data_IF_548242021836
#
_entry.id   IF_548242021836
#
_cell.length_a   1.000
_cell.length_b   1.000
_cell.length_c   1.000
_cell.angle_alpha   90.00
_cell.angle_beta   90.00
_cell.angle_gamma   90.00
#
_symmetry.space_group_name_H-M   'P 1'
#
loop_
_entity.id
_entity.type
_entity.pdbx_description
1 polymer ?
#
# COMPACT_ATOMS: atom_id res chain seq x y z
N UNK A 1 -11.86 1.72 1.41
CA UNK A 1 -12.65 0.60 2.16
C UNK A 1 -11.47 -0.44 2.51
N UNK A 2 -11.68 -0.61 3.65
CA UNK A 2 -10.37 -1.82 4.44
C UNK A 2 -10.49 -3.54 4.40
N UNK A 3 -9.16 -4.14 3.83
CA UNK A 3 -9.72 -5.42 3.72
C UNK A 3 -9.46 -5.78 5.06
N UNK A 4 -9.63 -7.54 5.19
CA UNK A 4 -9.12 -8.60 6.53
C UNK A 4 -7.49 -7.91 6.70
N UNK A 5 -7.01 -7.84 6.15
CA UNK A 5 -5.43 -7.72 6.08
C UNK A 5 -4.34 -6.06 5.88
N UNK A 6 -5.66 -5.07 6.21
CA UNK A 6 -5.61 -3.99 6.40
C UNK A 6 -5.08 -2.85 5.35
N UNK A 7 -5.27 -3.78 4.21
CA UNK A 7 -5.36 -2.84 2.47
C UNK A 7 -6.29 -1.47 2.62
N UNK A 8 -5.65 -0.55 2.62
CA UNK A 8 -6.81 0.79 2.50
C UNK A 8 -6.37 1.50 2.19
N UNK A 9 -6.81 2.73 1.74
CA UNK A 9 -5.91 4.45 1.59
C UNK A 9 -5.49 4.32 2.96
N UNK A 10 -4.20 4.80 3.10
CA UNK A 10 -3.56 5.23 4.46
C UNK A 10 -2.50 4.29 4.78
N UNK A 11 -2.54 3.18 4.43
CA UNK A 11 -1.77 1.94 5.05
C UNK A 11 -0.66 2.41 4.31
N UNK A 12 0.13 2.22 5.38
CA UNK A 12 1.53 1.99 5.09
C UNK A 12 2.30 0.58 4.58
N UNK A 13 2.91 0.35 4.22
CA UNK A 13 2.84 -1.09 3.20
C UNK A 13 4.57 -0.57 2.49
N UNK A 14 5.39 -1.79 2.72
CA UNK A 14 6.77 -2.25 2.30
C UNK A 14 6.19 -3.16 0.96
N UNK A 15 6.70 -2.86 -0.42
CA UNK A 15 6.41 -2.72 -1.65
C UNK A 15 7.90 -3.67 -1.76
N UNK A 16 7.72 -5.51 -2.24
CA UNK A 16 8.79 -6.13 -2.32
C UNK A 16 9.00 -6.32 -3.84
N UNK A 17 9.93 -5.70 -4.38
CA UNK A 17 10.26 -6.35 -5.61
C UNK A 17 11.43 -6.30 -6.02
N UNK A 18 11.85 -7.32 -6.83
CA UNK A 18 13.45 -7.86 -7.09
C UNK A 18 13.75 -7.68 -5.82
N UNK A 19 13.69 -8.21 -4.74
CA UNK A 19 14.60 -8.92 -3.76
C UNK A 19 14.61 -7.16 -3.01
N UNK A 20 14.06 -5.86 -3.34
CA UNK A 20 14.25 -4.65 -2.68
C UNK A 20 12.94 -4.28 -2.17
N UNK A 21 13.32 -3.84 -0.74
CA UNK A 21 11.40 -3.78 0.01
C UNK A 21 11.69 -2.11 -0.10
N UNK A 22 10.60 -1.41 -0.66
CA UNK A 22 10.39 -0.02 -0.33
C UNK A 22 9.07 0.41 0.38
N UNK A 23 9.62 1.28 1.30
CA UNK A 23 8.15 2.10 1.99
C UNK A 23 7.18 2.56 1.18
N UNK A 24 5.95 2.42 1.59
CA UNK A 24 5.19 3.40 0.71
C UNK A 24 4.03 3.88 1.61
N UNK A 25 3.04 4.61 1.06
CA UNK A 25 1.66 4.78 1.23
C UNK A 25 0.69 4.53 0.66
N UNK A 26 -0.65 3.67 0.91
CA UNK A 26 -1.77 3.14 -0.20
C UNK A 26 -2.24 4.88 -0.56
N UNK A 27 -2.38 4.97 -1.64
CA UNK A 27 -2.66 6.08 -1.88
C UNK A 27 -4.50 6.19 -2.91
N UNK A 28 -4.31 5.19 -3.52
CA UNK A 28 -5.84 4.27 -4.19
C UNK A 28 -5.89 2.75 -4.27
N UNK A 29 -7.14 2.45 -4.22
CA UNK A 29 -6.93 0.93 -5.26
C UNK A 29 -7.29 1.16 -6.51
N UNK A 30 -7.04 0.55 -7.34
CA UNK A 30 -6.88 0.20 -8.40
C UNK A 30 -7.69 -1.07 -8.91
N UNK A 31 -6.97 -2.52 -9.61
CA UNK A 31 -8.31 -3.19 -9.97
C UNK A 31 -7.72 -4.25 -8.77
N UNK A 32 -9.25 -5.11 -8.83
CA UNK A 32 -8.57 -6.50 -7.75
C UNK A 32 -8.15 -5.92 -6.72
N UNK A 33 -6.88 -6.96 -6.54
CA UNK A 33 -6.27 -6.37 -5.32
C UNK A 33 -4.65 -5.93 -5.62
N UNK A 34 -5.28 -4.94 -6.61
CA UNK A 34 -3.69 -4.25 -7.10
C UNK A 34 -3.97 -3.04 -6.28
N UNK A 35 -3.19 -2.20 -5.78
CA UNK A 35 -3.38 -0.65 -5.16
C UNK A 35 -2.26 0.43 -5.67
N UNK A 36 -2.75 1.50 -5.82
CA UNK A 36 -1.07 2.59 -6.29
C UNK A 36 -0.72 2.96 -4.66
N UNK A 37 0.54 2.96 -4.81
CA UNK A 37 1.29 2.86 -3.67
C UNK A 37 2.26 4.28 -4.15
N UNK A 38 2.01 5.36 -3.04
CA UNK A 38 3.25 6.26 -2.84
C UNK A 38 4.58 6.06 -2.74
N UNK A 39 5.89 6.07 -2.97
CA UNK A 39 6.95 5.34 -2.50
C UNK A 39 7.54 6.83 -1.75
N UNK A 40 7.94 6.06 -0.39
CA UNK A 40 8.70 7.45 0.90
C UNK A 40 9.49 8.22 0.22
N UNK A 41 10.58 7.17 -0.44
CA UNK A 41 11.58 7.31 -0.77
C UNK A 41 11.92 8.62 -2.11
N UNK A 42 11.33 8.28 -3.28
CA UNK A 42 10.85 9.82 -4.01
C UNK A 42 9.38 10.15 -4.58
N UNK A 43 8.60 9.82 -3.52
CA UNK A 43 7.37 10.00 -4.02
C UNK A 43 6.72 9.85 -5.47
N UNK A 44 6.80 9.14 -6.14
CA UNK A 44 6.37 8.25 -7.16
C UNK A 44 5.48 7.40 -6.95
N UNK A 45 4.01 7.41 -7.78
CA UNK A 45 3.24 6.32 -7.47
C UNK A 45 3.44 5.03 -8.43
N UNK A 46 3.21 4.01 -7.30
CA UNK A 46 3.49 3.04 -8.65
C UNK A 46 2.31 1.73 -8.04
N UNK A 47 2.09 0.75 -9.06
CA UNK A 47 1.09 -0.14 -8.82
C UNK A 47 1.71 -1.61 -8.47
N UNK A 48 0.99 -2.12 -7.35
CA UNK A 48 1.27 -3.03 -6.33
C UNK A 48 0.23 -3.97 -6.27
N UNK A 49 0.51 -5.13 -6.17
CA UNK A 49 -0.55 -6.27 -6.30
C UNK A 49 -0.21 -6.69 -4.69
N UNK A 50 -1.18 -7.27 -3.83
CA UNK A 50 -0.86 -6.82 -2.50
C UNK A 50 -0.26 -7.99 -1.70
N UNK A 51 0.11 -9.31 -2.88
CA UNK A 51 0.87 -10.61 -2.56
C UNK A 51 2.41 -10.25 -2.77
N UNK A 52 2.20 -8.71 -3.16
CA UNK A 52 4.14 -7.50 -3.03
C UNK A 52 4.33 -6.92 -2.13
N UNK A 53 2.68 -6.93 -1.40
CA UNK A 53 3.20 -5.68 0.01
C UNK A 53 3.37 -6.69 1.42
N UNK A 54 3.65 -6.07 2.19
CA UNK A 54 3.33 -6.17 3.77
C UNK A 54 2.54 -5.04 4.15
N UNK A 55 1.83 -5.31 4.50
CA UNK A 55 1.52 -4.36 5.81
C UNK A 55 2.10 -4.00 7.33
N UNK A 56 2.56 -2.56 7.42
CA UNK A 56 3.28 -2.21 8.56
C UNK A 56 2.19 -1.68 9.26
N UNK A 57 1.31 -0.63 8.98
CA UNK A 57 0.39 0.19 9.41
C UNK A 57 -0.84 -0.19 8.63
N UNK A 58 -1.78 -0.44 9.62
CA UNK A 58 -3.17 -0.17 8.31
C UNK A 58 -4.21 0.33 8.36
N UNK A 59 -4.48 0.45 7.22
CA UNK A 59 -5.14 1.65 7.08
C UNK A 59 -6.20 1.90 8.02
N UNK A 60 -6.79 2.89 8.44
CA UNK A 60 -7.76 3.31 10.01
C UNK A 60 -8.68 4.11 9.29
N UNK A 61 -9.57 4.02 9.24
CA UNK A 61 -11.23 4.60 8.95
C UNK A 61 -11.00 5.75 9.58
N UNK A 62 -12.26 6.54 8.72
CA UNK A 62 -11.79 8.02 9.04
C UNK A 62 -12.45 8.21 10.62
N UNK A 63 -11.83 8.22 11.46
CA UNK A 63 -12.33 8.86 12.67
C UNK A 63 -12.16 9.97 13.28
N UNK A 64 -13.55 10.38 13.07
CA UNK A 64 -14.13 11.50 13.68
C UNK A 64 -15.19 12.18 13.55
#
# INVERSE_FOLDING_TARGET
>A
MITSQGFGVGALVNVDKFHNKTLGMIVRQSRGYCWIVKRMNDGQNVLAHEDNMEVLSAARPSAI
#
